data_IF_594223532441
#
_entry.id   IF_594223532441
#
_cell.length_a   1.000
_cell.length_b   1.000
_cell.length_c   1.000
_cell.angle_alpha   90.00
_cell.angle_beta   90.00
_cell.angle_gamma   90.00
#
_symmetry.space_group_name_H-M   'P 1'
#
loop_
_entity.id
_entity.type
_entity.pdbx_description
1 polymer ?
#
# COMPACT_ATOMS: atom_id res chain seq x y z
N UNK A 1 -26.81 -5.12 15.48
CA UNK A 1 -26.15 -5.29 14.00
C UNK A 1 -25.28 -6.07 14.50
N UNK A 2 -25.27 -7.45 13.87
CA UNK A 2 -23.43 -8.20 13.50
C UNK A 2 -22.91 -8.17 12.17
N UNK A 3 -21.52 -8.21 12.52
CA UNK A 3 -20.66 -7.71 11.19
C UNK A 3 -20.83 -8.44 9.97
N UNK A 4 -21.85 -9.71 10.37
CA UNK A 4 -22.46 -10.43 8.85
C UNK A 4 -23.39 -9.02 8.08
N UNK A 5 -24.08 -8.57 9.43
CA UNK A 5 -25.57 -8.05 8.91
C UNK A 5 -25.10 -6.55 8.61
N UNK A 6 -24.22 -6.32 8.65
CA UNK A 6 -23.54 -4.59 8.34
C UNK A 6 -22.72 -5.09 6.98
N UNK A 7 -22.27 -6.00 6.85
CA UNK A 7 -21.26 -6.50 5.61
C UNK A 7 -22.36 -6.90 4.72
N UNK A 8 -23.56 -7.24 4.91
CA UNK A 8 -24.70 -7.63 4.17
C UNK A 8 -26.07 -6.11 3.27
N UNK A 9 -25.51 -5.52 4.62
CA UNK A 9 -26.00 -4.40 3.67
C UNK A 9 -25.11 -3.56 3.51
N UNK A 10 -24.26 -3.92 3.47
CA UNK A 10 -23.27 -2.84 2.80
C UNK A 10 -22.94 -2.96 1.04
N UNK A 11 -23.43 -4.45 1.06
CA UNK A 11 -23.17 -4.97 -0.60
C UNK A 11 -24.47 -4.60 -1.37
N UNK A 12 -25.79 -4.61 -0.61
CA UNK A 12 -26.59 -3.90 -0.97
C UNK A 12 -26.66 -2.25 -1.47
N UNK A 13 -25.83 -1.61 -0.45
CA UNK A 13 -25.50 -0.55 -0.42
C UNK A 13 -24.71 -0.27 -1.47
N UNK A 14 -23.44 -1.24 -1.52
CA UNK A 14 -22.16 -1.17 -2.83
C UNK A 14 -22.84 -0.30 -4.24
N UNK A 15 -23.82 -1.12 -4.96
CA UNK A 15 -23.85 -0.44 -6.59
C UNK A 15 -24.72 1.13 -6.27
N UNK A 16 -25.34 1.69 -4.97
CA UNK A 16 -25.90 2.99 -5.31
C UNK A 16 -24.42 3.62 -5.07
N UNK A 17 -23.31 3.42 -4.14
CA UNK A 17 -21.90 4.19 -3.66
C UNK A 17 -21.72 3.77 -5.36
N UNK A 18 -21.48 2.93 -5.88
CA UNK A 18 -20.50 2.95 -7.16
C UNK A 18 -21.08 4.12 -8.55
N UNK A 19 -22.35 3.76 -7.87
CA UNK A 19 -23.28 5.30 -9.45
C UNK A 19 -23.09 6.66 -8.88
N UNK A 20 -22.94 6.80 -7.92
CA UNK A 20 -22.44 8.01 -7.37
C UNK A 20 -21.77 9.28 -8.09
N UNK A 21 -21.93 10.16 -7.73
CA UNK A 21 -21.74 10.74 -9.12
C UNK A 21 -19.86 11.33 -8.48
N UNK A 22 -19.37 12.13 -9.53
CA UNK A 22 -17.79 12.73 -8.58
C UNK A 22 -18.03 13.90 -8.00
N UNK A 23 -19.41 14.79 -8.30
CA UNK A 23 -19.06 15.92 -7.37
C UNK A 23 -20.21 15.45 -6.53
N UNK A 24 -20.76 14.50 -5.83
CA UNK A 24 -21.33 13.72 -5.28
C UNK A 24 -20.68 13.29 -3.85
N UNK A 25 -19.48 12.54 -4.65
CA UNK A 25 -18.20 11.81 -3.56
C UNK A 25 -16.78 12.83 -3.30
N UNK A 26 -16.99 14.08 -4.00
CA UNK A 26 -15.92 15.12 -4.19
C UNK A 26 -17.04 16.02 -2.81
N UNK A 27 -18.16 16.12 -3.03
CA UNK A 27 -18.37 16.85 -1.67
C UNK A 27 -18.28 16.65 -0.51
N UNK A 28 -18.56 15.16 -0.45
CA UNK A 28 -18.59 14.10 0.44
C UNK A 28 -17.63 14.29 1.39
N UNK A 29 -16.31 14.44 0.66
CA UNK A 29 -14.59 14.78 0.72
C UNK A 29 -14.62 16.54 1.77
N UNK A 30 -15.28 17.47 1.06
CA UNK A 30 -15.15 18.58 1.25
C UNK A 30 -15.90 18.64 2.74
N UNK A 31 -17.16 18.03 2.67
CA UNK A 31 -17.60 18.32 4.10
C UNK A 31 -16.89 17.51 5.22
N UNK A 32 -16.63 16.29 4.97
CA UNK A 32 -14.99 15.41 6.12
C UNK A 32 -14.54 16.76 6.37
N UNK A 33 -13.99 17.14 5.36
CA UNK A 33 -12.82 18.18 5.87
C UNK A 33 -13.09 19.05 6.70
N UNK A 34 -14.82 19.99 6.35
CA UNK A 34 -14.79 20.84 6.76
C UNK A 34 -15.43 20.60 8.51
N UNK A 35 -16.17 18.81 8.65
CA UNK A 35 -16.77 18.64 9.91
C UNK A 35 -15.48 18.45 10.55
N UNK A 36 -14.23 17.82 10.07
CA UNK A 36 -13.11 17.45 10.72
C UNK A 36 -12.61 18.62 11.77
N UNK A 37 -12.30 19.70 10.48
CA UNK A 37 -11.91 20.77 10.98
C UNK A 37 -12.79 22.02 12.50
N UNK A 38 -13.93 21.56 11.88
CA UNK A 38 -14.99 22.51 13.15
C UNK A 38 -15.11 21.53 14.66
N UNK A 39 -14.51 20.45 14.38
CA UNK A 39 -14.72 19.31 15.37
C UNK A 39 -13.40 19.10 16.26
N UNK A 40 -12.14 19.67 15.98
CA UNK A 40 -11.18 19.46 16.53
C UNK A 40 -10.80 19.06 17.61
N UNK A 41 -11.37 19.86 18.68
CA UNK A 41 -11.85 19.84 19.77
C UNK A 41 -12.22 18.51 20.66
N UNK A 42 -13.15 17.81 19.56
CA UNK A 42 -13.89 17.00 20.52
C UNK A 42 -12.98 15.73 19.49
N UNK A 43 -12.19 15.68 18.88
CA UNK A 43 -11.36 14.79 18.20
C UNK A 43 -10.00 14.83 19.42
N UNK A 44 -10.03 15.61 19.71
CA UNK A 44 -8.35 15.79 20.89
C UNK A 44 -8.54 15.19 21.81
N UNK A 45 -9.66 15.61 22.84
CA UNK A 45 -10.55 14.74 23.77
C UNK A 45 -10.55 13.20 23.80
N UNK A 46 -10.94 13.32 22.62
CA UNK A 46 -11.04 11.29 22.72
C UNK A 46 -9.84 10.72 22.49
N UNK A 47 -9.27 11.81 21.75
CA UNK A 47 -7.67 10.84 21.52
C UNK A 47 -6.76 11.09 22.81
N UNK A 48 -7.02 12.00 23.54
CA UNK A 48 -6.37 12.51 24.68
C UNK A 48 -6.46 10.72 26.01
N UNK A 49 -8.01 10.75 25.45
CA UNK A 49 -8.41 9.35 26.68
C UNK A 49 -7.86 7.99 26.03
N UNK A 50 -7.56 7.92 24.59
CA UNK A 50 -6.76 6.72 24.14
C UNK A 50 -4.98 6.98 24.75
N UNK A 51 -4.74 7.97 24.81
CA UNK A 51 -3.31 8.04 25.06
C UNK A 51 -3.52 7.81 26.79
N UNK A 52 -3.95 8.02 27.33
CA UNK A 52 -4.09 8.39 28.90
C UNK A 52 -4.04 6.66 28.90
N UNK A 53 -4.70 5.98 28.24
CA UNK A 53 -5.20 4.58 28.75
C UNK A 53 -4.44 3.90 28.10
N UNK A 54 -3.20 3.95 27.11
CA UNK A 54 -2.44 3.39 26.30
C UNK A 54 -0.80 3.48 27.18
N UNK A 55 -0.97 4.99 28.17
CA UNK A 55 0.19 4.68 29.06
C UNK A 55 0.10 4.32 30.29
N UNK A 56 -0.94 3.59 30.52
CA UNK A 56 -1.42 3.12 31.56
C UNK A 56 -1.77 1.48 31.76
N UNK A 57 -1.61 1.07 30.83
CA UNK A 57 -1.47 0.00 29.94
C UNK A 57 -0.07 -0.47 29.69
N UNK A 58 0.61 0.73 29.74
CA UNK A 58 2.45 0.54 29.17
C UNK A 58 2.52 0.26 28.00
N UNK A 59 1.61 0.63 26.95
CA UNK A 59 2.33 0.37 25.65
C UNK A 59 3.46 1.24 25.99
N UNK A 60 4.68 0.65 24.59
CA UNK A 60 5.85 1.36 24.27
C UNK A 60 5.64 2.61 23.59
N UNK A 61 6.55 3.47 23.80
CA UNK A 61 6.69 4.90 23.22
C UNK A 61 6.57 5.24 21.67
N UNK A 62 7.25 4.02 20.83
CA UNK A 62 6.59 3.48 19.24
C UNK A 62 5.12 3.89 19.24
N UNK A 63 4.59 3.05 19.95
CA UNK A 63 2.97 2.94 19.71
C UNK A 63 2.43 4.29 20.21
N UNK A 64 2.68 4.95 21.19
CA UNK A 64 2.12 6.43 21.79
C UNK A 64 2.37 7.32 20.34
N UNK A 65 3.20 6.87 19.94
CA UNK A 65 3.62 8.28 19.02
C UNK A 65 2.65 7.71 17.43
N UNK A 66 2.61 6.48 17.15
CA UNK A 66 1.40 6.84 16.34
C UNK A 66 0.30 6.48 16.55
N UNK A 67 -0.03 6.71 18.18
CA UNK A 67 -1.57 6.72 18.46
C UNK A 67 -1.66 8.38 18.55
N UNK A 68 -0.56 9.31 18.84
CA UNK A 68 -1.24 10.63 18.77
C UNK A 68 -1.80 11.18 17.76
N UNK A 69 -3.01 11.64 18.04
CA UNK A 69 -3.75 12.18 16.84
C UNK A 69 -3.87 14.26 17.33
N UNK A 70 -2.61 14.61 16.82
CA UNK A 70 -2.87 16.16 17.64
C UNK A 70 -3.78 17.26 16.42
N UNK A 71 -3.37 18.54 17.06
CA UNK A 71 -4.24 19.25 15.87
C UNK A 71 -3.13 19.52 14.25
N UNK A 72 -2.12 19.31 14.27
CA UNK A 72 -0.89 18.99 13.29
C UNK A 72 -1.25 17.87 12.39
N UNK A 73 -2.10 16.89 13.58
CA UNK A 73 -2.04 15.78 12.52
C UNK A 73 -3.37 16.03 11.87
N UNK A 74 -4.54 16.33 12.72
CA UNK A 74 -5.69 16.56 12.05
C UNK A 74 -5.49 17.51 10.81
N UNK A 75 -4.44 18.49 10.82
CA UNK A 75 -4.55 19.68 9.88
C UNK A 75 -4.08 18.89 8.72
N UNK A 76 -2.74 17.68 8.94
CA UNK A 76 -2.39 17.13 7.56
C UNK A 76 -3.00 16.14 6.92
N UNK A 77 -4.05 15.39 7.91
CA UNK A 77 -5.24 14.22 7.06
C UNK A 77 -6.47 15.61 6.11
N UNK A 78 -6.59 16.62 7.06
CA UNK A 78 -7.75 17.98 6.04
C UNK A 78 -7.23 18.40 4.93
N UNK A 79 -6.15 18.17 4.43
CA UNK A 79 -4.86 18.91 3.33
C UNK A 79 -4.78 17.98 2.61
N UNK A 80 -4.63 16.57 3.04
CA UNK A 80 -4.52 15.20 2.25
C UNK A 80 -6.09 15.03 1.89
N UNK A 81 -6.83 15.11 2.00
CA UNK A 81 -8.65 15.56 2.05
C UNK A 81 -8.77 16.15 0.44
N UNK A 82 -8.15 17.64 0.82
CA UNK A 82 -8.23 18.30 -0.09
C UNK A 82 -7.75 18.30 -1.47
N UNK A 83 -6.25 17.72 -1.25
CA UNK A 83 -5.37 17.27 -2.70
C UNK A 83 -6.04 15.69 -2.90
N UNK A 84 -7.01 15.43 -2.56
CA UNK A 84 -7.46 13.96 -3.40
C UNK A 84 -8.99 14.72 -3.67
N UNK A 85 -9.63 15.65 -3.62
CA UNK A 85 -10.39 15.96 -4.23
C UNK A 85 -9.75 16.88 -5.65
N UNK A 86 -8.90 17.26 -5.94
CA UNK A 86 -8.02 17.96 -6.88
C UNK A 86 -7.73 16.31 -8.02
N UNK A 87 -7.54 14.87 -7.73
CA UNK A 87 -7.58 14.05 -8.07
C UNK A 87 -8.31 13.72 -9.12
N UNK A 88 -7.94 13.13 -10.19
CA UNK A 88 -8.69 12.55 -11.42
C UNK A 88 -9.70 11.95 -10.73
N UNK A 89 -11.16 11.68 -11.22
CA UNK A 89 -12.17 10.66 -11.27
C UNK A 89 -11.26 8.91 -11.64
N UNK A 90 -11.23 8.25 -10.48
CA UNK A 90 -10.90 7.01 -10.93
C UNK A 90 -12.04 5.98 -11.10
N UNK A 91 -13.05 6.14 -11.73
CA UNK A 91 -13.88 5.63 -12.12
C UNK A 91 -14.62 6.04 -13.46
N UNK A 92 -15.13 5.35 -14.16
CA UNK A 92 -15.49 5.14 -15.64
C UNK A 92 -14.21 5.62 -16.55
N UNK A 93 -13.49 5.27 -16.29
CA UNK A 93 -12.63 5.32 -17.51
C UNK A 93 -12.05 4.54 -18.29
N UNK A 94 -12.59 4.86 -19.96
CA UNK A 94 -12.47 3.94 -20.79
C UNK A 94 -11.27 3.33 -20.83
N UNK A 95 -10.57 2.30 -20.88
CA UNK A 95 -9.43 1.23 -20.71
C UNK A 95 -9.11 0.84 -21.89
N UNK A 96 -10.32 0.40 -22.96
CA UNK A 96 -10.13 0.04 -23.89
C UNK A 96 -11.59 -0.23 -24.66
N UNK A 97 -11.56 0.32 -26.04
CA UNK A 97 -12.92 0.67 -27.06
C UNK A 97 -12.43 -0.24 -28.22
N UNK A 98 -13.33 -1.63 -28.57
CA UNK A 98 -13.27 -2.15 -29.47
C UNK A 98 -14.54 -2.23 -30.45
N UNK A 99 -14.51 -2.29 -31.30
CA UNK A 99 -15.95 -2.60 -32.73
C UNK A 99 -15.35 -4.01 -32.80
N UNK A 100 -16.29 -4.94 -32.58
CA UNK A 100 -16.42 -6.50 -32.66
C UNK A 100 -16.60 -6.90 -33.90
N UNK A 101 -17.20 -6.17 -34.45
CA UNK A 101 -18.35 -6.07 -35.94
C UNK A 101 -19.06 -5.13 -35.81
N UNK A 102 -19.57 -4.63 -36.74
CA UNK A 102 -20.94 -3.06 -36.86
C UNK A 102 -21.79 -3.98 -36.45
N UNK A 103 -22.03 -2.78 -35.58
CA UNK A 103 -23.33 -2.55 -34.04
C UNK A 103 -22.72 -3.77 -33.17
N UNK A 104 -21.47 -3.82 -33.06
CA UNK A 104 -20.85 -4.48 -31.68
C UNK A 104 -19.68 -3.84 -31.26
N UNK A 105 -20.21 -3.05 -29.96
CA UNK A 105 -18.98 -2.52 -29.28
C UNK A 105 -18.41 -2.72 -27.91
N UNK A 106 -17.95 -3.50 -28.07
CA UNK A 106 -17.12 -3.56 -26.60
C UNK A 106 -16.53 -2.68 -26.27
N UNK A 107 -16.70 -1.94 -24.91
CA UNK A 107 -16.17 -1.16 -24.15
C UNK A 107 -15.41 -1.39 -22.76
N UNK A 108 -14.37 -1.41 -21.90
CA UNK A 108 -13.54 -2.12 -20.88
C UNK A 108 -13.91 -0.29 -20.28
N UNK A 109 -14.50 -0.33 -19.00
CA UNK A 109 -14.11 1.12 -18.21
C UNK A 109 -14.02 0.32 -16.66
N UNK A 110 -13.40 1.39 -16.20
CA UNK A 110 -12.89 1.20 -14.62
C UNK A 110 -14.60 1.53 -13.67
N UNK A 111 -14.81 0.39 -12.48
CA UNK A 111 -15.11 0.40 -11.25
C UNK A 111 -14.98 0.01 -9.89
N UNK A 112 -15.63 0.30 -9.23
CA UNK A 112 -15.08 0.30 -7.58
C UNK A 112 -15.15 -1.42 -7.88
N UNK A 113 -13.87 -1.79 -6.23
CA UNK A 113 -14.03 -3.30 -5.92
C UNK A 113 -15.06 -3.49 -5.77
N UNK A 114 -15.67 -2.81 -4.94
CA UNK A 114 -17.41 -3.19 -3.86
C UNK A 114 -16.72 -2.76 -2.55
N UNK A 115 -17.04 -3.76 -1.81
CA UNK A 115 -16.88 -3.63 0.02
C UNK A 115 -15.85 -3.92 0.20
N UNK A 116 -14.96 -2.94 0.96
CA UNK A 116 -13.60 -3.48 1.22
C UNK A 116 -13.55 -3.57 2.86
N UNK A 117 -12.83 -4.34 3.62
CA UNK A 117 -12.83 -4.56 4.64
C UNK A 117 -11.37 -4.30 5.14
N UNK A 118 -11.07 -2.96 5.52
CA UNK A 118 -9.99 -2.92 6.20
C UNK A 118 -9.77 -2.69 7.85
N UNK A 119 -8.63 -3.30 8.65
CA UNK A 119 -8.26 -3.94 9.61
C UNK A 119 -6.82 -3.28 9.57
N UNK A 120 -6.73 -2.25 11.03
CA UNK A 120 -5.18 -1.31 10.60
C UNK A 120 -5.33 -1.47 12.21
N UNK A 121 -4.09 -1.00 13.00
CA UNK A 121 -3.69 -0.78 14.49
C UNK A 121 -2.88 0.65 14.61
N UNK A 122 -3.06 1.01 15.83
CA UNK A 122 -2.56 2.54 16.65
C UNK A 122 -2.40 3.47 15.03
N UNK A 123 -3.07 3.57 14.34
CA UNK A 123 -3.27 4.82 13.45
C UNK A 123 -4.50 5.55 13.19
N UNK A 124 -5.14 6.39 13.81
CA UNK A 124 -6.16 7.22 13.94
C UNK A 124 -6.26 8.07 12.66
N UNK A 125 -5.31 8.33 12.14
CA UNK A 125 -5.02 8.92 10.84
C UNK A 125 -5.03 7.82 9.54
N UNK A 126 -4.95 7.13 9.60
CA UNK A 126 -5.47 5.99 8.59
C UNK A 126 -6.59 5.60 8.47
N UNK A 127 -7.58 5.63 9.65
CA UNK A 127 -9.42 5.70 9.46
C UNK A 127 -9.64 6.80 8.53
N UNK A 128 -9.19 8.07 8.75
CA UNK A 128 -9.74 9.05 7.78
C UNK A 128 -9.22 9.11 6.70
N UNK A 129 -7.59 8.76 5.97
CA UNK A 129 -7.08 8.42 4.79
C UNK A 129 -8.14 6.94 3.77
N UNK A 130 -8.15 6.04 4.62
CA UNK A 130 -9.14 4.95 4.19
C UNK A 130 -10.26 5.40 3.73
N UNK A 131 -11.04 5.95 4.92
CA UNK A 131 -12.20 6.22 4.42
C UNK A 131 -12.67 7.00 3.11
N UNK A 132 -11.66 8.41 2.77
CA UNK A 132 -11.77 9.21 2.27
C UNK A 132 -11.06 8.38 0.91
N UNK A 133 -10.48 7.95 0.64
CA UNK A 133 -9.94 7.20 -0.25
C UNK A 133 -11.36 6.26 -1.08
N UNK A 134 -11.55 5.50 0.56
CA UNK A 134 -13.11 4.66 -0.11
C UNK A 134 -14.60 5.36 -0.91
N UNK A 135 -14.55 6.38 -0.42
CA UNK A 135 -15.76 7.63 -1.03
C UNK A 135 -15.06 8.09 -2.14
N UNK A 136 -13.71 8.36 -2.56
CA UNK A 136 -13.21 8.87 -3.68
C UNK A 136 -13.72 7.98 -5.26
N UNK A 137 -13.36 6.56 -4.57
CA UNK A 137 -13.03 5.63 -5.90
C UNK A 137 -14.89 5.09 -5.42
N UNK A 138 -15.65 5.33 -5.01
CA UNK A 138 -16.71 4.65 -4.79
C UNK A 138 -16.91 3.26 -4.41
N UNK A 139 -16.15 2.94 -3.71
CA UNK A 139 -16.22 1.65 -2.82
C UNK A 139 -17.12 1.55 -1.25
N UNK A 140 -17.87 1.13 -0.85
CA UNK A 140 -17.98 0.52 0.47
C UNK A 140 -16.85 0.50 1.82
N UNK A 141 -16.83 0.57 2.72
CA UNK A 141 -15.89 0.63 3.62
C UNK A 141 -16.34 0.05 4.98
N UNK A 142 -15.86 -1.18 5.23
CA UNK A 142 -15.79 -1.69 7.26
C UNK A 142 -14.24 -1.21 7.55
N UNK A 143 -14.60 -0.75 8.44
CA UNK A 143 -13.04 -0.24 9.64
C UNK A 143 -13.04 -1.12 10.39
N UNK A 144 -12.11 -1.77 10.72
CA UNK A 144 -11.83 -2.48 12.25
C UNK A 144 -10.48 -1.74 12.64
N UNK A 145 -10.77 -0.77 13.67
CA UNK A 145 -9.45 0.02 13.98
C UNK A 145 -8.93 -0.96 15.35
N UNK A 146 -7.64 -0.56 15.93
CA UNK A 146 -7.14 -1.26 17.50
C UNK A 146 -8.03 -0.52 18.92
N UNK A 147 -7.69 -1.60 19.19
CA UNK A 147 -8.64 -1.28 20.82
C UNK A 147 -7.70 0.34 21.06
N UNK A 148 -6.41 0.04 21.44
CA UNK A 148 -5.78 1.38 21.74
C UNK A 148 -6.24 2.70 20.95
N UNK A 149 -7.18 2.93 19.96
CA UNK A 149 -7.45 3.75 19.69
C UNK A 149 -9.25 4.17 19.14
N UNK A 150 -9.85 2.96 20.12
CA UNK A 150 -11.24 2.93 20.24
C UNK A 150 -12.02 3.99 20.36
N UNK A 151 -11.64 5.29 21.16
CA UNK A 151 -11.98 6.25 21.05
C UNK A 151 -12.03 7.37 20.12
N UNK A 152 -10.74 7.61 19.33
CA UNK A 152 -10.50 8.57 18.66
C UNK A 152 -11.10 7.92 17.65
N UNK A 153 -10.68 6.99 16.87
CA UNK A 153 -11.63 6.36 15.81
C UNK A 153 -13.44 6.38 15.70
N UNK A 154 -13.80 6.11 17.03
CA UNK A 154 -15.27 6.10 16.97
C UNK A 154 -15.74 7.85 16.85
N UNK A 155 -14.83 8.96 17.37
CA UNK A 155 -15.31 10.44 17.12
C UNK A 155 -14.94 10.41 15.82
N UNK A 156 -14.06 9.95 15.33
CA UNK A 156 -13.53 10.56 13.95
C UNK A 156 -14.78 9.90 12.53
N UNK A 157 -14.86 8.61 12.92
CA UNK A 157 -16.00 8.03 11.92
C UNK A 157 -17.76 8.26 11.91
N UNK A 158 -17.86 8.73 13.43
CA UNK A 158 -19.25 9.23 13.55
C UNK A 158 -19.06 10.92 12.53
N UNK A 159 -18.19 11.60 13.21
CA UNK A 159 -17.91 12.95 12.28
C UNK A 159 -18.13 12.28 10.63
N UNK A 160 -17.13 11.74 10.33
CA UNK A 160 -16.50 11.43 8.63
C UNK A 160 -18.08 10.84 8.38
N UNK A 161 -18.94 10.04 8.69
CA UNK A 161 -20.49 9.30 8.59
C UNK A 161 -21.43 10.23 8.29
N UNK A 162 -21.31 11.15 9.22
CA UNK A 162 -22.50 12.07 9.54
C UNK A 162 -22.03 13.22 8.31
N UNK A 163 -21.03 13.55 7.93
CA UNK A 163 -20.52 14.59 7.06
C UNK A 163 -20.81 13.96 5.76
N UNK A 164 -20.72 12.60 5.67
CA UNK A 164 -20.48 11.97 3.93
C UNK A 164 -22.08 11.75 3.51
N UNK A 165 -23.52 11.08 4.79
CA UNK A 165 -24.21 11.21 4.58
C UNK A 165 -25.36 12.29 3.99
N UNK A 166 -24.81 13.20 4.75
CA UNK A 166 -25.75 14.84 5.02
C UNK A 166 -25.56 15.27 3.30
N UNK A 167 -24.44 14.61 2.36
CA UNK A 167 -24.34 15.25 0.63
C UNK A 167 -24.34 14.23 -0.06
N UNK A 168 -25.48 12.54 0.40
CA UNK A 168 -26.06 12.19 -0.39
C UNK A 168 -25.37 10.51 -0.43
N UNK A 169 -23.73 10.37 0.27
CA UNK A 169 -23.50 9.20 0.75
C UNK A 169 -24.19 7.86 1.33
N UNK A 170 -24.79 6.65 0.70
CA UNK A 170 -25.56 5.97 1.37
C UNK A 170 -25.11 5.89 2.76
N UNK A 171 -25.82 5.33 4.00
CA UNK A 171 -25.48 5.40 5.12
C UNK A 171 -24.76 4.21 5.57
N UNK A 172 -25.61 3.08 4.70
CA UNK A 172 -24.95 1.40 4.89
C UNK A 172 -23.16 1.22 4.02
N UNK A 173 -23.11 2.33 3.22
CA UNK A 173 -21.33 2.40 2.74
C UNK A 173 -20.21 2.58 3.88
N UNK A 174 -20.82 2.66 4.87
CA UNK A 174 -19.34 3.06 5.82
C UNK A 174 -20.18 2.40 7.63
N UNK A 175 -18.82 1.35 7.91
CA UNK A 175 -19.30 0.84 8.90
C UNK A 175 -17.85 0.85 9.76
N UNK A 176 -17.92 1.21 11.48
CA UNK A 176 -16.84 0.76 12.24
C UNK A 176 -17.33 -0.44 12.89
N UNK A 177 -16.40 -0.88 13.54
CA UNK A 177 -16.36 -2.27 13.73
C UNK A 177 -15.42 -2.55 15.13
N UNK A 178 -15.81 -2.79 16.11
CA UNK A 178 -14.89 -2.56 17.61
C UNK A 178 -14.11 -3.57 18.15
N UNK A 179 -15.27 -4.60 18.55
CA UNK A 179 -14.97 -5.54 19.17
C UNK A 179 -13.63 -6.57 18.81
N UNK A 180 -12.73 -6.92 19.31
CA UNK A 180 -11.74 -7.82 18.88
C UNK A 180 -12.49 -9.41 18.03
N UNK A 181 -13.08 -10.19 18.46
CA UNK A 181 -13.81 -11.16 18.03
C UNK A 181 -14.72 -10.84 16.55
N UNK A 182 -14.95 -9.37 16.39
CA UNK A 182 -15.51 -9.13 14.66
C UNK A 182 -14.29 -9.32 14.26
N UNK A 183 -13.37 -9.64 14.39
CA UNK A 183 -11.77 -9.76 13.09
C UNK A 183 -12.50 -11.46 12.95
N UNK A 184 -12.61 -12.09 13.58
CA UNK A 184 -12.96 -13.65 13.27
C UNK A 184 -14.69 -13.20 12.23
N UNK A 185 -15.44 -12.71 12.65
CA UNK A 185 -16.44 -12.80 11.98
C UNK A 185 -16.35 -11.96 10.72
N UNK A 186 -15.46 -10.61 10.46
CA UNK A 186 -15.17 -9.96 9.22
C UNK A 186 -14.73 -10.77 8.34
N UNK A 187 -13.60 -11.75 8.40
CA UNK A 187 -13.00 -12.64 7.97
C UNK A 187 -13.59 -13.56 7.42
N UNK A 188 -14.69 -14.23 8.08
CA UNK A 188 -15.78 -15.01 7.50
C UNK A 188 -17.56 -14.63 6.18
N UNK A 189 -16.91 -13.42 6.47
CA UNK A 189 -17.68 -12.38 5.22
C UNK A 189 -17.29 -12.75 3.59
N UNK A 190 -17.12 -14.01 3.18
CA UNK A 190 -16.34 -13.78 2.14
C UNK A 190 -17.65 -13.75 0.79
N UNK A 191 -19.14 -13.71 1.21
CA UNK A 191 -19.76 -13.36 0.57
C UNK A 191 -20.43 -12.27 0.24
N UNK A 192 -19.88 -11.11 1.38
CA UNK A 192 -20.30 -9.93 0.81
C UNK A 192 -18.91 -9.17 1.11
N UNK A 193 -18.12 -9.30 1.65
CA UNK A 193 -16.91 -8.44 1.54
C UNK A 193 -15.90 -8.94 -0.02
N UNK A 194 -15.59 -7.90 -0.80
CA UNK A 194 -14.90 -7.76 -1.47
C UNK A 194 -13.32 -8.10 -1.82
N UNK A 195 -12.81 -7.65 -1.01
CA UNK A 195 -11.30 -6.99 -0.38
C UNK A 195 -11.50 -7.12 0.95
N UNK A 196 -10.11 -7.51 1.40
CA UNK A 196 -9.09 -7.29 3.33
C UNK A 196 -8.18 -6.30 2.94
N UNK A 197 -7.56 -5.41 3.66
CA UNK A 197 -6.74 -4.49 3.76
C UNK A 197 -5.86 -4.32 5.03
N UNK A 198 -5.26 -5.59 5.57
CA UNK A 198 -4.21 -5.17 6.75
C UNK A 198 -3.27 -4.89 6.61
N UNK A 199 -3.48 -3.71 7.81
CA UNK A 199 -2.42 -2.94 8.25
C UNK A 199 -2.12 -3.19 9.65
N UNK A 200 -0.60 -3.21 9.84
CA UNK A 200 -0.55 -4.07 11.27
C UNK A 200 0.96 -4.86 11.34
N UNK A 201 1.39 -5.51 11.93
CA UNK A 201 2.65 -6.12 12.05
C UNK A 201 2.23 -7.30 11.27
N UNK A 202 3.76 -7.73 10.92
CA UNK A 202 3.82 -9.08 10.03
C UNK A 202 2.88 -10.02 9.91
N UNK A 203 3.30 -10.86 11.45
CA UNK A 203 2.46 -11.93 12.31
C UNK A 203 0.79 -11.63 12.09
N UNK A 204 0.02 -10.46 12.43
CA UNK A 204 -0.78 -10.13 11.89
C UNK A 204 -1.52 -10.22 10.51
N UNK A 205 -1.02 -9.51 9.77
CA UNK A 205 -0.96 -9.68 8.36
C UNK A 205 -1.28 -10.67 7.92
N UNK A 206 0.08 -11.78 7.94
CA UNK A 206 0.25 -13.30 8.00
C UNK A 206 -1.34 -14.15 8.37
N UNK A 207 -1.50 -13.30 9.55
CA UNK A 207 -2.97 -14.23 10.15
C UNK A 207 -3.73 -13.86 9.80
N UNK A 208 -4.15 -12.92 9.15
CA UNK A 208 -5.49 -12.80 7.94
C UNK A 208 -5.46 -13.15 6.88
N UNK A 209 -4.02 -13.14 5.79
CA UNK A 209 -4.15 -13.67 4.87
C UNK A 209 -3.93 -15.48 5.06
N UNK A 210 -4.01 -16.31 5.97
CA UNK A 210 -4.20 -17.26 6.03
C UNK A 210 -5.52 -17.68 6.51
N UNK A 211 -6.46 -16.98 7.34
CA UNK A 211 -7.31 -17.38 8.08
C UNK A 211 -8.95 -16.83 7.01
N UNK A 212 -8.61 -16.19 5.90
CA UNK A 212 -10.01 -15.45 4.94
C UNK A 212 -10.02 -16.29 3.50
N UNK A 213 -11.29 -16.53 3.48
CA UNK A 213 -11.34 -16.75 2.11
C UNK A 213 -11.58 -15.41 1.02
N UNK A 214 -11.37 -14.47 1.71
CA UNK A 214 -11.70 -12.66 1.19
C UNK A 214 -10.32 -12.74 0.62
N UNK A 215 -9.96 -12.50 -0.89
CA UNK A 215 -8.65 -12.07 -1.28
C UNK A 215 -8.64 -10.80 -0.71
N UNK A 216 -6.68 -10.75 0.10
CA UNK A 216 -6.13 -9.90 0.82
C UNK A 216 -5.41 -9.00 -0.13
N UNK A 217 -4.97 -8.24 -0.31
CA UNK A 217 -4.35 -6.76 -0.52
C UNK A 217 -3.39 -6.55 0.68
N UNK A 218 -2.26 -6.83 0.05
CA UNK A 218 -1.15 -6.31 1.30
C UNK A 218 0.11 -7.16 0.97
N UNK A 219 0.94 -7.28 2.30
CA UNK A 219 2.27 -7.97 2.27
C UNK A 219 3.10 -8.05 3.82
N UNK A 220 3.27 -9.14 4.40
CA UNK A 220 3.48 -9.34 5.76
C UNK A 220 4.94 -8.78 5.57
N UNK A 221 6.41 -8.44 5.13
CA UNK A 221 7.14 -8.57 5.10
C UNK A 221 7.86 -7.19 4.20
N UNK A 222 8.73 -6.32 4.65
CA UNK A 222 9.30 -5.62 3.69
C UNK A 222 10.99 -5.40 3.51
N UNK A 223 11.47 -6.75 2.90
CA UNK A 223 12.69 -7.17 2.66
C UNK A 223 13.25 -6.70 1.58
N UNK A 224 13.87 -4.94 1.15
CA UNK A 224 14.25 -4.41 0.38
C UNK A 224 15.80 -4.22 0.34
N UNK A 225 16.08 -4.98 -1.37
CA UNK A 225 17.63 -4.79 -1.52
C UNK A 225 18.10 -3.67 -2.40
N UNK A 226 19.31 -3.22 -1.84
CA UNK A 226 20.42 -2.12 -2.88
C UNK A 226 21.20 -4.06 -3.84
N UNK A 227 21.56 -3.16 -4.88
CA UNK A 227 22.85 -3.88 -5.81
C UNK A 227 23.69 -3.11 -6.04
N UNK A 228 24.42 -2.88 -5.61
CA UNK A 228 25.92 -1.98 -5.37
C UNK A 228 26.36 -2.77 -7.31
N UNK A 229 26.36 -2.33 -8.45
CA UNK A 229 27.26 -2.99 -9.18
C UNK A 229 28.68 -2.66 -9.17
N UNK A 230 29.54 -3.24 -10.21
CA UNK A 230 30.78 -2.60 -10.53
C UNK A 230 30.78 -1.29 -11.28
N UNK A 231 30.24 -0.83 -12.35
CA UNK A 231 30.05 0.46 -12.71
C UNK A 231 29.34 1.39 -12.38
N UNK A 232 29.81 1.92 -11.04
CA UNK A 232 29.14 2.89 -10.18
C UNK A 232 30.03 4.55 -10.12
N UNK A 233 29.35 5.57 -9.93
CA UNK A 233 29.85 6.66 -9.18
C UNK A 233 29.86 6.53 -7.40
N UNK A 234 30.51 6.09 -6.78
CA UNK A 234 31.11 5.77 -5.32
C UNK A 234 30.03 6.63 -4.39
N UNK A 235 30.47 8.03 -4.66
CA UNK A 235 29.58 8.98 -3.75
C UNK A 235 28.19 9.05 -3.59
N UNK A 236 27.39 8.85 -5.05
CA UNK A 236 26.25 8.22 -5.44
C UNK A 236 25.67 6.97 -4.66
N UNK A 237 26.46 6.30 -4.72
CA UNK A 237 25.95 5.21 -3.97
C UNK A 237 26.07 5.58 -2.27
N UNK A 238 27.05 5.54 -1.82
CA UNK A 238 27.29 5.95 -0.25
C UNK A 238 25.38 6.66 -0.15
N UNK A 239 25.87 7.80 -0.65
CA UNK A 239 24.28 8.71 -0.46
C UNK A 239 22.94 7.55 -0.73
N UNK A 240 22.69 7.66 -1.41
CA UNK A 240 21.52 6.32 -1.83
C UNK A 240 21.58 5.32 -0.92
N UNK A 241 22.45 4.43 -0.44
CA UNK A 241 22.48 3.02 0.38
C UNK A 241 22.25 3.78 1.76
N UNK A 242 22.91 4.91 2.19
CA UNK A 242 22.58 5.62 3.81
C UNK A 242 21.11 6.63 3.70
N UNK A 243 20.68 7.07 2.63
CA UNK A 243 19.32 7.32 2.59
C UNK A 243 18.63 6.51 2.98
N UNK A 244 18.87 5.14 2.04
CA UNK A 244 17.52 4.01 2.11
C UNK A 244 17.55 3.37 2.95
N UNK A 245 19.04 2.74 4.11
CA UNK A 245 18.57 2.48 5.54
C UNK A 245 18.10 3.54 6.58
N UNK A 246 18.55 4.76 6.56
CA UNK A 246 18.91 5.78 7.83
C UNK A 246 17.76 6.59 7.43
N UNK A 247 16.94 7.06 6.75
CA UNK A 247 16.24 8.43 6.41
C UNK A 247 14.70 8.01 7.47
N UNK A 248 14.15 6.42 7.41
CA UNK A 248 13.38 5.99 8.16
C UNK A 248 13.30 4.62 8.21
N UNK A 249 13.87 4.14 9.39
CA UNK A 249 13.78 2.40 9.29
C UNK A 249 12.72 1.57 9.83
N UNK A 250 11.80 2.16 10.60
CA UNK A 250 10.49 1.34 10.96
C UNK A 250 9.57 1.45 10.00
N UNK A 251 10.05 1.26 8.11
CA UNK A 251 8.94 0.95 7.22
C UNK A 251 9.59 0.43 6.53
N UNK A 252 8.42 -0.65 5.63
CA UNK A 252 8.81 -1.95 5.13
C UNK A 252 9.32 -1.91 3.67
N UNK A 253 9.83 -0.08 2.93
CA UNK A 253 10.28 0.70 2.29
C UNK A 253 12.40 0.86 2.37
N UNK A 254 12.70 0.91 3.97
CA UNK A 254 13.55 0.66 4.22
C UNK A 254 14.47 -0.88 3.94
N UNK A 255 16.27 -0.11 2.95
CA UNK A 255 16.37 -1.29 2.44
C UNK A 255 17.52 -2.32 3.76
N UNK A 256 16.99 -3.42 4.36
CA UNK A 256 17.50 -4.84 4.82
C UNK A 256 19.02 -5.17 4.08
N UNK A 257 18.64 -5.51 3.18
CA UNK A 257 19.90 -6.19 2.56
C UNK A 257 20.51 -5.78 1.45
N UNK A 258 21.99 -5.41 1.49
CA UNK A 258 22.87 -4.50 0.76
C UNK A 258 23.89 -5.74 -0.42
N UNK A 259 23.72 -5.64 -1.30
CA UNK A 259 24.15 -7.06 -2.32
C UNK A 259 25.63 -6.16 -3.21
N UNK A 260 26.92 -6.29 -2.49
CA UNK A 260 28.37 -5.26 -3.92
C UNK A 260 28.72 -6.40 -4.56
N UNK A 261 29.09 -5.76 -5.87
CA UNK A 261 29.90 -6.75 -6.82
C UNK A 261 31.27 -6.63 -6.40
N UNK A 262 31.81 -7.77 -5.69
CA UNK A 262 33.28 -8.29 -5.12
C UNK A 262 34.48 -7.13 -6.43
N UNK A 263 33.99 -6.84 -7.21
CA UNK A 263 35.65 -5.91 -7.91
C UNK A 263 35.06 -4.05 -7.39
N UNK A 264 33.69 -3.93 -7.24
CA UNK A 264 33.91 -2.19 -6.26
C UNK A 264 33.50 -2.51 -4.61
N UNK A 265 33.76 -3.99 -4.15
CA UNK A 265 33.58 -3.86 -3.07
C UNK A 265 34.79 -2.52 -2.19
N UNK A 266 36.33 -3.57 -2.55
CA UNK A 266 36.94 -3.06 -1.66
C UNK A 266 37.37 -1.14 -2.35
N UNK A 267 36.65 -1.01 -2.60
CA UNK A 267 36.53 0.69 -2.70
C UNK A 267 35.53 1.94 -1.99
N UNK A 268 34.51 0.51 -1.92
CA UNK A 268 33.24 1.21 -1.64
C UNK A 268 32.78 1.10 -0.08
N UNK A 269 32.47 -0.54 0.25
CA UNK A 269 32.64 -0.68 1.64
C UNK A 269 33.65 -0.27 2.45
N UNK A 270 34.54 0.40 2.32
CA UNK A 270 35.39 0.84 3.46
C UNK A 270 34.64 2.92 3.63
N UNK A 271 34.49 3.18 2.87
CA UNK A 271 33.38 4.40 2.83
C UNK A 271 32.03 3.92 3.26
N UNK A 272 31.11 3.28 2.98
CA UNK A 272 30.40 2.87 3.59
C UNK A 272 30.25 2.39 4.97
N UNK A 273 30.95 1.89 5.41
CA UNK A 273 31.34 1.35 7.09
C UNK A 273 31.19 2.71 7.84
N UNK A 274 32.04 3.48 7.29
CA UNK A 274 32.54 5.02 7.85
C UNK A 274 31.11 5.82 8.36
N UNK A 275 30.45 5.98 7.12
CA UNK A 275 29.04 6.23 7.23
C UNK A 275 27.83 5.45 7.58
N UNK A 276 27.81 4.35 7.55
CA UNK A 276 27.51 3.56 8.76
C UNK A 276 27.72 3.74 10.31
N UNK A 277 28.54 3.70 10.22
CA UNK A 277 29.25 4.30 11.94
C UNK A 277 29.00 5.45 12.65
N UNK A 278 28.42 6.59 11.34
CA UNK A 278 28.65 8.14 11.67
C UNK A 278 26.69 7.80 12.07
N UNK A 279 25.86 6.86 11.55
CA UNK A 279 24.72 6.34 11.37
C UNK A 279 24.25 6.09 12.36
N UNK A 280 25.00 4.77 13.37
CA UNK A 280 25.02 3.94 14.64
C UNK A 280 24.03 2.46 14.09
N UNK A 281 24.50 2.63 12.19
CA UNK A 281 24.21 1.15 11.91
C UNK A 281 25.14 0.13 12.41
N UNK A 282 24.31 -0.75 12.62
CA UNK A 282 25.23 -2.48 12.69
C UNK A 282 25.26 -3.20 11.40
N UNK A 283 26.76 -3.19 10.84
CA UNK A 283 26.54 -3.81 9.71
C UNK A 283 26.86 -5.57 9.92
N UNK A 284 26.35 -6.15 9.48
CA UNK A 284 25.84 -7.82 9.38
C UNK A 284 26.63 -8.64 7.94
N UNK A 285 27.75 -9.17 7.87
CA UNK A 285 28.58 -9.14 6.64
C UNK A 285 29.02 -10.54 6.68
N UNK A 286 29.25 -10.98 4.84
CA UNK A 286 29.07 -12.47 4.97
C UNK A 286 30.99 -12.17 5.25
N UNK A 287 31.38 -13.76 5.04
CA UNK A 287 32.95 -13.96 5.89
C UNK A 287 34.26 -12.87 4.67
N UNK A 288 33.34 -12.95 3.24
CA UNK A 288 33.92 -12.56 2.55
C UNK A 288 33.63 -10.91 2.75
N UNK A 289 32.77 -10.45 3.25
CA UNK A 289 33.26 -8.94 3.36
C UNK A 289 33.57 -8.53 4.29
N UNK A 290 33.87 -9.50 5.35
CA UNK A 290 34.48 -9.34 6.70
C UNK A 290 35.95 -9.08 6.31
N UNK A 291 36.51 -10.09 5.70
CA UNK A 291 37.55 -9.46 4.78
C UNK A 291 38.24 -8.24 4.34
N UNK A 292 37.09 -7.36 4.20
CA UNK A 292 37.25 -5.77 3.63
C UNK A 292 37.04 -4.88 5.03
N UNK A 293 35.80 -4.85 5.84
CA UNK A 293 35.29 -4.54 6.80
C UNK A 293 35.39 -4.87 8.04
N UNK A 294 35.41 -4.13 9.16
CA UNK A 294 34.78 -4.96 10.31
C UNK A 294 33.18 -4.71 10.64
N UNK A 295 32.34 -5.88 11.05
CA UNK A 295 31.38 -6.30 10.99
C UNK A 295 31.09 -7.41 11.76
N UNK A 296 29.43 -7.73 12.18
CA UNK A 296 29.26 -8.64 12.50
C UNK A 296 28.69 -10.02 11.53
N UNK A 297 28.86 -11.02 11.75
CA UNK A 297 28.56 -12.06 11.19
C UNK A 297 26.63 -12.08 10.47
N UNK A 298 27.15 -12.14 8.96
CA UNK A 298 25.75 -12.36 8.65
C UNK A 298 25.19 -13.74 7.95
N UNK A 299 24.07 -13.95 8.63
CA UNK A 299 23.33 -15.80 8.38
C UNK A 299 22.29 -15.50 7.39
N UNK A 300 22.32 -16.75 6.72
CA UNK A 300 21.33 -17.24 5.95
C UNK A 300 19.73 -16.71 6.59
N UNK A 301 19.76 -16.55 8.05
CA UNK A 301 18.13 -16.18 8.32
C UNK A 301 18.68 -14.25 8.42
N UNK A 302 19.76 -14.05 8.13
CA UNK A 302 19.38 -12.45 8.27
C UNK A 302 19.44 -11.88 7.15
N UNK A 303 19.62 -12.63 5.60
CA UNK A 303 18.83 -12.01 4.21
C UNK A 303 16.97 -12.38 4.29
N UNK A 304 16.78 -12.80 4.95
CA UNK A 304 15.35 -13.39 4.74
C UNK A 304 14.17 -12.32 6.42
N UNK A 305 15.43 -11.25 6.88
CA UNK A 305 14.77 -10.36 8.12
C UNK A 305 14.57 -8.60 7.44
N UNK A 306 13.48 -8.58 7.75
CA UNK A 306 13.38 -7.14 7.88
C UNK A 306 13.56 -6.56 9.50
N UNK A 307 14.39 -6.29 9.62
CA UNK A 307 15.05 -5.63 10.96
C UNK A 307 14.26 -4.52 11.61
N UNK A 308 13.80 -3.75 10.89
CA UNK A 308 13.10 -2.48 11.22
C UNK A 308 13.47 -1.47 12.13
N UNK A 309 15.16 -1.59 12.01
CA UNK A 309 16.23 -1.19 12.73
C UNK A 309 16.97 -0.66 11.98
N UNK A 310 17.56 0.07 12.76
CA UNK A 310 19.37 0.54 12.19
C UNK A 310 20.53 -0.91 11.63
N UNK A 311 20.18 -1.99 11.67
CA UNK A 311 20.61 -2.62 11.05
C UNK A 311 20.87 -2.98 9.31
N UNK A 312 21.81 -3.39 8.81
CA UNK A 312 22.06 -4.24 7.37
C UNK A 312 22.70 -4.94 7.05
N UNK A 313 22.36 -6.36 6.39
CA UNK A 313 22.75 -7.12 5.68
C UNK A 313 23.55 -7.07 4.22
N UNK A 314 25.01 -7.42 5.05
CA UNK A 314 26.18 -6.77 2.99
C UNK A 314 26.37 -8.87 2.66
N UNK A 315 26.48 -9.01 1.74
CA UNK A 315 26.81 -10.09 0.79
C UNK A 315 27.37 -9.37 -0.22
N UNK A 316 28.69 -10.22 -1.07
CA UNK A 316 29.48 -9.98 -2.03
C UNK A 316 28.89 -10.87 -2.77
N UNK A 317 28.35 -10.25 -4.52
CA UNK A 317 28.15 -10.78 -5.48
C UNK A 317 29.07 -11.09 -6.34
N UNK A 318 29.03 -12.19 -7.47
CA UNK A 318 30.08 -11.67 -8.69
C UNK A 318 29.44 -10.89 -9.91
N UNK A 319 28.34 -11.13 -10.30
CA UNK A 319 27.52 -10.21 -11.00
C UNK A 319 26.16 -10.10 -10.64
N UNK A 320 25.74 -9.21 -12.05
CA UNK A 320 23.81 -8.65 -11.86
C UNK A 320 23.27 -9.62 -11.27
N UNK A 321 23.40 -11.15 -12.33
CA UNK A 321 22.64 -12.33 -12.58
C UNK A 321 22.52 -13.07 -10.88
N UNK A 322 23.52 -13.34 -9.80
CA UNK A 322 23.52 -13.52 -8.81
C UNK A 322 23.05 -13.00 -8.20
N UNK A 323 23.46 -11.18 -7.61
CA UNK A 323 22.31 -10.76 -7.38
C UNK A 323 21.08 -10.72 -7.50
N UNK A 324 20.76 -10.75 -8.96
CA UNK A 324 19.38 -10.88 -9.25
C UNK A 324 18.70 -12.50 -8.60
N UNK A 325 19.49 -13.35 -8.85
CA UNK A 325 18.90 -14.97 -7.96
C UNK A 325 19.10 -14.44 -6.87
N UNK A 326 19.61 -13.85 -5.67
CA UNK A 326 19.55 -13.55 -4.51
C UNK A 326 18.20 -12.93 -4.27
N UNK A 327 18.18 -11.82 -4.74
CA UNK A 327 16.48 -10.72 -4.88
C UNK A 327 15.38 -11.39 -4.43
N UNK A 328 15.24 -12.24 -5.91
CA UNK A 328 14.24 -13.21 -6.00
C UNK A 328 14.06 -14.34 -5.20
N UNK A 329 14.67 -14.77 -4.34
CA UNK A 329 15.39 -15.94 -3.36
C UNK A 329 14.42 -15.68 -1.86
N UNK A 330 15.24 -14.42 -2.17
CA UNK A 330 15.01 -13.77 -0.02
C UNK A 330 14.42 -12.35 0.19
N UNK A 331 14.65 -11.54 -1.45
CA UNK A 331 13.26 -10.24 -1.41
C UNK A 331 11.50 -10.80 -1.20
N UNK A 332 11.02 -9.73 -0.16
CA UNK A 332 9.73 -9.84 0.21
C UNK A 332 8.87 -9.76 -0.99
N UNK A 333 9.58 -9.07 -2.71
CA UNK A 333 9.32 -8.47 -3.71
C UNK A 333 8.09 -6.84 -3.71
N UNK A 334 9.10 -6.33 -2.46
CA UNK A 334 8.48 -4.77 -2.93
C UNK A 334 9.13 -4.41 -3.34
N UNK A 335 10.40 -3.80 -2.79
CA UNK A 335 11.31 -2.40 -3.86
C UNK A 335 12.74 -3.16 -3.44
N UNK A 336 13.13 -3.18 -4.86
CA UNK A 336 14.63 -3.48 -5.26
C UNK A 336 15.43 -2.27 -6.10
N UNK A 337 16.34 -1.79 -5.81
CA UNK A 337 17.16 -1.06 -5.99
C UNK A 337 18.40 -1.72 -6.72
N UNK A 338 19.37 -0.87 -8.43
CA UNK A 338 20.14 -0.94 -8.66
C UNK A 338 21.03 0.10 -8.81
N UNK A 339 22.57 -0.21 -8.38
CA UNK A 339 23.07 1.46 -8.86
C UNK A 339 24.26 1.24 -9.69
N UNK A 340 24.16 1.92 -10.93
CA UNK A 340 24.98 1.44 -11.50
C UNK A 340 24.85 2.59 -12.86
N UNK A 341 26.08 2.59 -13.60
CA UNK A 341 26.09 3.85 -14.59
C UNK A 341 25.78 3.34 -15.80
N UNK A 342 25.49 1.62 -15.50
CA UNK A 342 25.82 1.10 -17.20
C UNK A 342 24.59 0.77 -17.50
N UNK A 343 23.86 0.87 -18.88
CA UNK A 343 22.74 0.68 -19.17
C UNK A 343 22.22 -0.46 -19.72
N UNK A 344 23.17 -1.48 -19.98
CA UNK A 344 23.21 -3.04 -20.41
C UNK A 344 21.94 -3.98 -18.78
N UNK A 345 23.58 -3.49 -18.45
CA UNK A 345 23.31 -4.09 -16.74
C UNK A 345 21.97 -3.58 -15.88
N UNK A 346 21.73 -2.04 -16.12
CA UNK A 346 20.84 -1.84 -15.63
C UNK A 346 19.27 -2.46 -16.48
N UNK A 347 19.18 -2.41 -17.61
CA UNK A 347 18.29 -3.23 -18.27
C UNK A 347 18.18 -4.31 -17.61
N UNK A 348 19.18 -5.69 -17.56
CA UNK A 348 18.98 -7.11 -17.40
C UNK A 348 18.73 -6.74 -15.82
N UNK A 349 18.51 -5.96 -14.48
CA UNK A 349 17.92 -6.19 -13.32
C UNK A 349 16.94 -5.66 -13.61
N UNK A 350 16.45 -4.36 -14.04
CA UNK A 350 15.17 -4.35 -14.32
C UNK A 350 13.98 -5.48 -14.99
N UNK A 351 14.55 -6.14 -15.99
CA UNK A 351 13.70 -7.49 -16.38
C UNK A 351 13.49 -8.90 -15.69
N UNK A 352 14.52 -8.51 -14.83
CA UNK A 352 14.67 -10.38 -14.20
C UNK A 352 14.42 -9.92 -13.00
N UNK A 353 14.60 -8.88 -12.12
CA UNK A 353 14.13 -8.59 -10.53
C UNK A 353 12.19 -8.72 -10.70
N UNK A 354 11.94 -9.23 -9.46
CA UNK A 354 10.23 -9.55 -9.36
C UNK A 354 9.69 -9.13 -8.45
N UNK A 355 10.26 -7.54 -8.12
CA UNK A 355 9.70 -6.49 -7.13
C UNK A 355 8.43 -5.42 -7.96
N UNK A 356 7.67 -5.34 -6.74
CA UNK A 356 6.68 -4.50 -7.34
C UNK A 356 7.17 -2.96 -7.68
N UNK A 357 8.21 -2.96 -6.92
CA UNK A 357 9.04 -1.48 -7.66
C UNK A 357 10.47 -1.77 -7.59
N UNK A 358 11.17 -1.25 -8.78
CA UNK A 358 12.45 -2.15 -9.70
C UNK A 358 13.27 -0.47 -9.88
N UNK A 359 14.39 0.08 -8.97
CA UNK A 359 14.69 1.14 -9.07
C UNK A 359 16.28 0.98 -9.74
N UNK A 360 16.43 2.40 -10.35
CA UNK A 360 17.74 2.46 -10.89
C UNK A 360 18.65 3.84 -10.26
N UNK A 361 19.40 4.00 -9.21
CA UNK A 361 19.98 4.74 -8.68
C UNK A 361 19.21 6.26 -7.97
N UNK A 362 18.25 5.48 -7.27
CA UNK A 362 17.47 6.24 -6.19
C UNK A 362 17.47 5.73 -4.50
N UNK A 363 16.79 6.14 -3.84
CA UNK A 363 16.77 5.98 -2.82
C UNK A 363 15.34 4.30 -2.70
N UNK A 364 15.02 3.63 -2.23
CA UNK A 364 14.14 2.30 -2.02
C UNK A 364 12.96 3.43 -1.06
N UNK A 365 13.33 4.30 -0.66
CA UNK A 365 12.33 5.17 0.22
C UNK A 365 11.55 5.99 -0.31
N UNK A 366 11.60 6.08 -1.74
CA UNK A 366 10.24 6.58 -2.67
C UNK A 366 9.28 5.85 -2.85
N UNK A 367 9.16 4.25 -2.55
CA UNK A 367 8.45 3.49 -2.60
C UNK A 367 6.83 4.10 -2.00
N UNK A 368 6.33 5.08 -2.39
CA UNK A 368 5.38 5.42 -1.35
C UNK A 368 4.34 6.15 -1.96
N UNK A 369 3.15 6.24 -1.77
CA UNK A 369 1.58 7.07 -2.49
C UNK A 369 1.89 8.63 -2.68
N UNK A 370 2.53 9.10 -1.87
CA UNK A 370 2.86 10.67 -2.12
C UNK A 370 3.70 11.04 -2.76
N UNK A 371 5.45 10.38 -2.28
CA UNK A 371 6.61 10.46 -3.20
C UNK A 371 6.41 10.28 -5.08
N UNK A 372 5.36 9.17 -4.75
CA UNK A 372 4.41 8.79 -6.45
C UNK A 372 3.70 9.73 -7.11
N UNK A 373 3.47 10.92 -6.28
CA UNK A 373 2.03 11.94 -6.92
C UNK A 373 1.05 10.73 -6.78
N UNK A 374 0.70 9.95 -5.77
CA UNK A 374 -0.84 9.28 -5.73
C UNK A 374 -1.66 9.56 -4.78
N UNK A 375 -0.71 10.62 -4.02
CA UNK A 375 -1.76 11.02 -2.75
C UNK A 375 -1.44 9.83 -1.63
N UNK A 376 -2.70 10.26 -1.01
CA UNK A 376 -2.34 9.13 0.12
C UNK A 376 -2.75 7.34 0.02
N UNK A 377 -2.22 6.11 0.12
CA UNK A 377 -2.19 5.22 0.03
C UNK A 377 -3.11 4.52 1.63
N UNK A 378 -3.66 3.46 0.51
CA UNK A 378 -4.34 2.68 1.87
C UNK A 378 -3.16 1.46 2.35
N UNK A 379 -1.80 1.01 1.30
CA UNK A 379 -0.85 -0.13 1.91
C UNK A 379 -0.04 -0.40 0.45
N UNK A 380 0.60 -1.30 0.83
CA UNK A 380 1.24 -1.29 -0.01
C UNK A 380 1.02 -3.26 -0.59
N UNK A 381 1.04 -3.54 -1.69
CA UNK A 381 0.71 -4.61 -2.09
C UNK A 381 1.98 -5.27 -3.05
N UNK A 382 2.45 -6.81 -2.69
CA UNK A 382 3.44 -6.85 -3.48
C UNK A 382 3.26 -8.77 -4.39
N UNK A 383 1.61 -8.44 -4.01
CA UNK A 383 0.87 -9.28 -4.81
C UNK A 383 0.56 -9.37 -6.58
N UNK A 384 0.34 -10.10 -7.38
CA UNK A 384 0.64 -9.76 -8.52
C UNK A 384 -1.16 -9.74 -9.15
N UNK A 385 -1.74 -10.38 -8.60
CA UNK A 385 -3.45 -10.40 -9.06
C UNK A 385 -3.93 -8.76 -9.34
N UNK A 386 -3.90 -8.35 -8.61
CA UNK A 386 -4.31 -6.27 -8.75
C UNK A 386 -4.28 -5.82 -7.07
N UNK A 387 -3.87 -4.68 -6.13
CA UNK A 387 -3.03 -4.33 -7.12
C UNK A 387 -1.29 -3.89 -6.40
N UNK A 388 -0.61 -3.74 -7.25
CA UNK A 388 0.50 -3.99 -7.14
C UNK A 388 1.38 -2.28 -6.54
N UNK A 389 2.53 -2.57 -5.65
CA UNK A 389 3.07 -1.70 -5.05
C UNK A 389 2.41 -0.71 -4.10
N UNK A 390 2.49 0.77 -3.71
CA UNK A 390 1.93 1.60 -3.49
C UNK A 390 0.45 2.10 -3.73
N UNK A 391 -0.54 1.28 -3.12
CA UNK A 391 -2.08 1.16 -3.61
C UNK A 391 -2.83 2.52 -2.96
N UNK A 392 -2.81 3.38 -3.74
CA UNK A 392 -3.58 4.66 -3.79
C UNK A 392 -4.85 4.67 -4.62
N UNK A 393 -5.23 5.88 -4.81
CA UNK A 393 -6.64 5.78 -5.42
C UNK A 393 -7.09 4.68 -6.46
N UNK A 394 -6.07 4.43 -7.69
CA UNK A 394 -6.26 3.60 -8.91
C UNK A 394 -6.03 2.20 -8.64
N UNK A 395 -5.52 1.94 -7.44
CA UNK A 395 -5.53 0.70 -7.00
C UNK A 395 -6.69 -0.16 -5.99
N UNK A 396 -8.01 1.02 -5.58
CA UNK A 396 -8.78 0.61 -5.10
C UNK A 396 -10.35 0.78 -6.07
N UNK A 397 -10.13 0.13 -7.91
CA UNK A 397 -10.84 0.49 -8.42
C UNK A 397 -10.29 -0.89 -9.37
N UNK A 398 -11.59 -1.74 -10.04
CA UNK A 398 -10.95 -2.80 -11.13
C UNK A 398 -11.82 -2.21 -12.13
N UNK A 399 -12.38 -3.29 -12.98
CA UNK A 399 -13.05 -2.93 -14.49
C UNK A 399 -14.15 -3.90 -14.77
N UNK A 400 -14.97 -3.10 -15.74
CA UNK A 400 -16.10 -4.50 -16.41
C UNK A 400 -16.14 -3.70 -17.82
N UNK A 401 -16.77 -4.41 -18.47
CA UNK A 401 -17.18 -5.01 -20.30
C UNK A 401 -18.75 -4.33 -19.65
N UNK A 402 -18.74 -3.37 -21.27
CA UNK A 402 -20.00 -2.99 -21.23
C UNK A 402 -20.16 -3.50 -22.67
N UNK A 403 -21.09 -4.75 -23.03
CA UNK A 403 -20.70 -4.63 -25.03
C UNK A 403 -22.18 -4.38 -25.48
N UNK A 404 -22.67 -3.25 -26.51
CA UNK A 404 -23.35 -2.94 -26.59
C UNK A 404 -23.82 -3.14 -28.37
N UNK A 405 -25.01 -3.62 -28.73
CA UNK A 405 -25.11 -4.65 -30.08
C UNK A 405 -26.37 -4.01 -30.29
N UNK A 406 -27.00 -4.07 -31.66
CA UNK A 406 -28.02 -4.27 -32.04
C UNK A 406 -29.03 -5.54 -32.86
N UNK A 407 -29.02 -6.57 -31.47
CA UNK A 407 -29.77 -7.40 -32.30
C UNK A 407 -28.54 -8.94 -32.66
N UNK A 408 -27.10 -8.85 -32.26
CA UNK A 408 -26.51 -9.35 -32.73
C UNK A 408 -26.51 -10.59 -31.58
N UNK A 409 -26.13 -11.74 -32.43
CA UNK A 409 -26.30 -13.49 -31.55
C UNK A 409 -24.84 -14.27 -32.09
N UNK A 410 -24.71 -15.02 -31.21
CA UNK A 410 -23.66 -15.91 -31.00
C UNK A 410 -23.61 -16.52 -32.19
N UNK A 411 -24.86 -17.43 -32.99
CA UNK A 411 -25.21 -18.30 -33.28
C UNK A 411 -24.80 -17.37 -35.19
N UNK A 412 -25.36 -16.80 -35.43
CA UNK A 412 -24.62 -15.98 -36.67
C UNK A 412 -23.52 -16.21 -37.36
N UNK A 413 -22.40 -15.47 -36.07
CA UNK A 413 -20.85 -16.31 -36.14
C UNK A 413 -20.55 -17.56 -36.09
N UNK A 414 -21.10 -18.17 -35.35
CA UNK A 414 -20.76 -20.05 -35.69
C UNK A 414 -21.25 -20.75 -36.79
N UNK A 415 -22.50 -20.04 -37.39
CA UNK A 415 -22.87 -20.36 -38.91
C UNK A 415 -21.83 -19.83 -39.70
N UNK A 416 -21.44 -19.14 -39.78
CA UNK A 416 -20.36 -18.19 -40.81
C UNK A 416 -22.07 -17.18 -41.44
N UNK A 417 -22.61 -16.82 -40.90
CA UNK A 417 -23.60 -15.44 -41.58
C UNK A 417 -22.92 -14.31 -41.14
N UNK A 418 -22.38 -14.10 -40.27
CA UNK A 418 -21.62 -13.30 -39.54
C UNK A 418 -20.16 -13.23 -39.19
N UNK A 419 -19.14 -12.35 -39.49
CA UNK A 419 -17.81 -12.74 -39.14
C UNK A 419 -17.40 -11.03 -37.89
N UNK A 420 -16.75 -11.87 -37.29
CA UNK A 420 -15.74 -10.52 -36.38
C UNK A 420 -14.69 -10.01 -37.16
N UNK A 421 -14.88 -8.53 -37.06
CA UNK A 421 -13.77 -7.01 -38.02
C UNK A 421 -13.51 -6.50 -36.37
N UNK A 422 -12.64 -7.30 -36.11
CA UNK A 422 -11.44 -6.50 -34.82
C UNK A 422 -11.09 -5.08 -35.26
N UNK A 423 -11.64 -3.77 -34.56
CA UNK A 423 -11.07 -2.82 -34.73
C UNK A 423 -10.68 -1.89 -33.50
N UNK A 424 -9.92 -1.32 -33.38
CA UNK A 424 -9.74 -0.67 -32.08
C UNK A 424 -10.21 0.82 -32.53
N UNK A 425 -11.08 1.57 -31.64
CA UNK A 425 -11.69 2.69 -31.48
C UNK A 425 -10.97 3.81 -30.56
#
# INVERSE_FOLDING_TARGET
MTVEEMAKAMKMASPIMAASSTETRNNALLAIAKALNEKKEEIIIANNKDLEQAKEDGLRDSVLKRLKFNEEKIDGVIKGINDLVTLGDPLSKVQLKKELDSDLVLTRISCPIGVIGVIFESRPDALVQISTLCIKSGNSVILKGGREAANTNKALFEIIKEAAVSVGIPADSLFLVQAREDIQRLLACHEYVDLLIPRGSNEFVQYIMNNTKIPVMGHADGICHIYADKELDTDMAVKIIIDSKTQYTAVCNATETLLVHKDVAPALLPKLNQAFKEKNVLVKGTEDVKGIIDCEDATEEDFKTEYLDLIISVKLVSSVREAIDHINKYGSHHTDCIITTNDETAYEFEKFVDSAGVYRNCSTRFADGYRYGFGAEVGISTGKLHARGPVGLEGLVTYKYILEGNGNIVDDYVNGKRSFNFKEL
#
